data_IF_297081133555
#
_entry.id   IF_297081133555
#
_cell.length_a   1.000
_cell.length_b   1.000
_cell.length_c   1.000
_cell.angle_alpha   90.00
_cell.angle_beta   90.00
_cell.angle_gamma   90.00
#
_symmetry.space_group_name_H-M   'P 1'
#
loop_
_entity.id
_entity.type
_entity.pdbx_description
1 polymer ?
#
# COMPACT_ATOMS: atom_id res chain seq x y z
N UNK A 1 -1.97 -24.25 -0.63
CA UNK A 1 -2.57 -23.41 -0.04
C UNK A 1 -3.51 -22.84 -1.26
N UNK A 2 -4.63 -22.46 -1.43
CA UNK A 2 -5.25 -22.07 -2.29
C UNK A 2 -4.81 -20.41 -2.61
N UNK A 3 -4.33 -19.93 -3.65
CA UNK A 3 -4.67 -18.80 -4.21
C UNK A 3 -5.93 -17.80 -4.11
N UNK A 4 -5.88 -16.74 -4.08
CA UNK A 4 -6.92 -16.10 -3.63
C UNK A 4 -7.84 -16.14 -3.29
N UNK A 5 -7.47 -16.86 -1.42
CA UNK A 5 -8.65 -17.11 -0.01
C UNK A 5 -7.87 -15.87 1.14
N UNK A 6 -8.60 -15.22 1.44
CA UNK A 6 -8.09 -13.81 2.08
C UNK A 6 -8.33 -15.63 3.73
N UNK A 7 -7.33 -14.42 4.32
CA UNK A 7 -6.97 -15.24 5.61
C UNK A 7 -6.27 -14.31 6.58
N UNK A 8 -6.24 -14.88 7.88
CA UNK A 8 -5.63 -14.35 8.89
C UNK A 8 -4.27 -14.87 9.31
N UNK A 9 -3.13 -14.60 9.44
CA UNK A 9 -1.90 -14.40 9.55
C UNK A 9 -1.01 -14.00 10.96
N UNK A 10 -0.72 -14.97 11.94
CA UNK A 10 0.27 -14.51 12.74
C UNK A 10 1.72 -13.60 11.89
N UNK A 11 1.84 -12.63 11.83
CA UNK A 11 2.56 -11.83 11.69
C UNK A 11 3.37 -10.60 12.88
N UNK A 12 5.00 -11.35 13.12
CA UNK A 12 5.36 -10.05 14.09
C UNK A 12 4.53 -10.24 15.88
N UNK A 13 3.85 -11.40 16.05
CA UNK A 13 3.02 -11.27 17.23
C UNK A 13 1.66 -10.63 17.01
N UNK A 14 1.34 -10.52 16.01
CA UNK A 14 -0.07 -9.52 15.64
C UNK A 14 -0.67 -10.11 14.54
N UNK A 15 -2.47 -10.35 14.42
CA UNK A 15 -2.92 -10.92 13.47
C UNK A 15 -3.17 -10.22 11.90
N UNK A 16 -2.90 -10.70 10.94
CA UNK A 16 -2.95 -9.48 9.81
C UNK A 16 -4.02 -9.70 8.93
N UNK A 17 -4.82 -9.86 7.83
CA UNK A 17 -5.27 -9.92 7.08
C UNK A 17 -4.56 -9.76 5.92
N UNK A 18 -4.44 -11.65 5.32
CA UNK A 18 -3.95 -11.88 3.70
C UNK A 18 -4.87 -12.21 2.50
N UNK A 19 -4.76 -11.14 1.48
CA UNK A 19 -5.85 -11.59 0.55
C UNK A 19 -5.43 -13.08 0.00
N UNK A 20 -4.08 -12.74 -0.77
CA UNK A 20 -3.73 -14.25 -1.14
C UNK A 20 -1.74 -14.25 -1.02
N UNK A 21 -1.70 -15.64 -0.42
CA UNK A 21 -0.21 -16.23 0.10
C UNK A 21 0.88 -16.04 -0.96
N UNK A 22 0.59 -16.18 -2.34
CA UNK A 22 1.46 -16.26 -3.19
C UNK A 22 2.57 -14.61 -3.19
N UNK A 23 1.51 -13.89 -3.52
CA UNK A 23 1.78 -12.56 -3.35
C UNK A 23 2.38 -12.22 -1.96
N UNK A 24 1.70 -12.69 -0.51
CA UNK A 24 1.94 -12.00 1.03
C UNK A 24 3.52 -12.71 0.25
N UNK A 25 3.73 -13.76 0.36
CA UNK A 25 5.42 -14.64 0.61
C UNK A 25 6.65 -13.88 0.02
N UNK A 26 5.89 -13.21 -1.88
CA UNK A 26 6.94 -12.74 -2.82
C UNK A 26 7.41 -11.40 -2.15
N UNK A 27 6.48 -10.18 -1.74
CA UNK A 27 6.38 -8.87 -0.89
C UNK A 27 6.55 -9.29 -0.05
N UNK A 28 6.96 -10.09 1.00
CA UNK A 28 8.07 -10.65 2.41
C UNK A 28 9.26 -10.49 2.34
N UNK A 29 9.14 -11.54 0.92
CA UNK A 29 10.98 -12.02 0.17
C UNK A 29 11.36 -10.64 0.18
N UNK A 30 10.76 -9.62 -0.38
CA UNK A 30 11.46 -8.53 -0.98
C UNK A 30 11.60 -7.52 -0.05
N UNK A 31 10.70 -7.25 0.66
CA UNK A 31 10.66 -6.34 1.98
C UNK A 31 11.51 -6.54 2.66
N UNK A 32 11.90 -7.29 3.39
CA UNK A 32 11.60 -8.14 4.74
C UNK A 32 13.12 -9.16 4.95
N UNK A 33 13.83 -9.71 4.05
CA UNK A 33 14.62 -10.41 3.13
C UNK A 33 15.77 -10.03 2.28
N UNK A 34 15.20 -9.24 1.70
CA UNK A 34 15.92 -8.64 0.05
C UNK A 34 16.32 -7.18 0.63
N UNK A 35 15.30 -6.60 1.79
CA UNK A 35 15.56 -5.50 1.94
C UNK A 35 15.77 -4.30 0.47
N UNK A 36 14.95 -4.70 -0.38
CA UNK A 36 14.81 -3.54 -1.07
C UNK A 36 14.44 -2.33 -1.67
N UNK A 37 13.43 -2.27 -0.29
CA UNK A 37 12.96 -0.33 -0.52
C UNK A 37 14.02 0.19 1.01
N UNK A 38 15.46 -0.24 1.52
CA UNK A 38 15.99 -0.08 2.36
C UNK A 38 16.46 0.87 1.90
N UNK A 39 16.83 2.62 2.61
CA UNK A 39 17.27 3.26 2.68
C UNK A 39 17.73 4.04 3.92
N UNK A 40 18.50 5.20 3.76
CA UNK A 40 19.17 5.71 4.88
C UNK A 40 18.87 6.90 4.99
N UNK A 41 18.52 7.40 5.88
CA UNK A 41 17.57 8.97 5.95
C UNK A 41 18.84 9.69 7.20
N UNK A 42 19.05 10.49 7.09
CA UNK A 42 19.91 11.18 8.04
C UNK A 42 18.55 12.04 9.08
N UNK A 43 17.07 12.01 8.96
CA UNK A 43 15.78 12.36 9.72
C UNK A 43 15.39 11.41 10.23
N UNK A 44 15.87 11.22 11.92
CA UNK A 44 14.58 10.02 13.28
C UNK A 44 13.32 10.12 12.23
N UNK A 45 12.93 11.16 12.10
CA UNK A 45 11.36 11.26 11.76
C UNK A 45 10.76 11.17 9.96
N UNK A 46 11.67 10.84 9.20
CA UNK A 46 11.35 10.45 7.55
C UNK A 46 9.85 11.15 7.77
N UNK A 47 9.75 11.72 6.33
CA UNK A 47 8.42 11.68 5.68
C UNK A 47 8.68 10.74 4.42
N UNK A 48 7.63 9.32 4.65
CA UNK A 48 8.01 8.60 3.63
C UNK A 48 6.68 8.81 2.40
N UNK A 49 6.52 8.62 1.50
CA UNK A 49 5.07 8.77 0.47
C UNK A 49 5.40 6.81 -0.08
N UNK A 50 4.26 6.41 0.15
CA UNK A 50 4.15 5.13 -0.45
C UNK A 50 2.83 5.01 -1.43
N UNK A 51 3.31 5.09 -2.60
CA UNK A 51 2.05 4.26 -3.71
C UNK A 51 2.01 3.03 -3.81
N UNK A 52 1.07 2.88 -3.59
CA UNK A 52 0.71 1.46 -3.75
C UNK A 52 1.26 0.60 -2.50
N UNK A 53 0.92 1.03 -1.28
CA UNK A 53 0.94 0.34 0.12
C UNK A 53 0.41 -0.86 0.11
N UNK A 54 -0.96 -1.44 -0.69
CA UNK A 54 -1.41 -2.76 -0.61
C UNK A 54 -1.99 -3.18 0.77
N UNK A 55 -2.17 -4.36 1.30
CA UNK A 55 -1.80 -4.76 2.72
C UNK A 55 -1.36 -4.15 3.47
N UNK A 56 -0.58 -3.05 3.94
CA UNK A 56 0.74 -2.57 4.25
C UNK A 56 2.06 -3.11 4.72
N UNK A 57 2.79 -4.04 4.08
CA UNK A 57 3.44 -4.72 4.43
C UNK A 57 5.28 -3.63 4.17
N UNK A 58 4.95 -2.74 3.56
CA UNK A 58 5.86 -1.45 3.22
C UNK A 58 5.88 -0.64 4.51
N UNK A 59 4.52 -0.40 4.60
CA UNK A 59 4.11 0.71 5.95
C UNK A 59 4.84 -0.41 6.98
N UNK A 60 4.35 -1.37 7.02
CA UNK A 60 5.22 -2.24 9.10
C UNK A 60 6.90 -2.45 8.62
N UNK A 61 7.46 -2.94 7.60
CA UNK A 61 8.96 -2.40 7.37
C UNK A 61 9.45 -1.14 7.61
N UNK A 62 8.69 -0.01 6.85
CA UNK A 62 9.56 1.19 7.24
C UNK A 62 8.96 1.57 9.03
N UNK A 63 7.99 1.61 9.48
CA UNK A 63 7.85 1.36 10.67
C UNK A 63 8.83 0.81 11.59
N UNK A 64 9.40 -0.37 11.34
CA UNK A 64 10.21 -0.95 12.02
C UNK A 64 11.60 -0.48 12.06
N UNK A 65 12.01 0.37 10.37
CA UNK A 65 13.33 0.71 10.74
C UNK A 65 13.29 2.01 10.80
N UNK A 66 12.40 2.77 11.03
CA UNK A 66 12.05 4.44 11.85
C UNK A 66 10.63 4.54 12.26
N UNK A 67 10.32 4.16 13.27
CA UNK A 67 9.36 4.02 14.04
C UNK A 67 8.29 5.52 14.34
N UNK A 68 9.42 6.94 14.25
CA UNK A 68 8.36 7.82 13.86
C UNK A 68 8.82 8.58 12.82
N UNK A 69 8.34 7.52 12.01
CA UNK A 69 8.42 7.93 10.39
C UNK A 69 6.60 8.44 10.33
N UNK A 70 6.32 9.52 9.36
CA UNK A 70 5.42 9.98 8.77
C UNK A 70 5.09 9.15 7.55
N UNK A 71 4.15 8.44 7.25
CA UNK A 71 4.04 7.75 6.13
C UNK A 71 2.53 8.61 5.97
N UNK A 72 2.90 8.76 4.30
CA UNK A 72 1.00 8.39 3.12
C UNK A 72 1.16 7.27 2.81
N UNK A 73 0.24 7.02 3.08
CA UNK A 73 -0.09 5.78 2.09
C UNK A 73 -1.00 5.64 1.38
N UNK A 74 -0.81 5.35 -0.08
CA UNK A 74 -1.88 5.61 -1.54
C UNK A 74 -2.33 4.02 -1.42
N UNK A 75 -3.28 3.69 -1.36
CA UNK A 75 -3.48 2.27 -1.96
C UNK A 75 -5.71 2.76 -2.96
N UNK A 76 -5.54 1.95 -3.89
CA UNK A 76 -6.34 2.11 -5.13
C UNK A 76 -7.67 1.28 -4.76
N UNK A 77 -7.58 -0.28 -4.57
CA UNK A 77 -8.33 -0.72 -4.38
C UNK A 77 -8.96 -0.61 -2.86
N UNK A 78 -10.45 -0.32 -3.10
CA UNK A 78 -10.82 0.10 -1.89
C UNK A 78 -10.68 -1.15 -0.74
N UNK A 79 -11.32 -2.63 -1.03
CA UNK A 79 -11.10 -3.85 -0.68
C UNK A 79 -9.81 -3.19 0.25
N UNK A 80 -8.52 -3.85 -0.50
CA UNK A 80 -7.49 -3.56 -0.09
C UNK A 80 -6.91 -2.54 0.99
N UNK A 81 -7.37 -1.29 0.37
CA UNK A 81 -7.79 -0.24 1.11
C UNK A 81 -7.95 -0.41 3.03
N UNK A 82 -9.34 -1.42 3.04
CA UNK A 82 -9.73 -1.90 4.18
C UNK A 82 -8.87 -2.41 4.94
N UNK A 83 -8.36 -3.77 4.10
CA UNK A 83 -7.40 -4.72 4.83
C UNK A 83 -5.74 -3.89 5.26
N UNK A 84 -5.42 -3.04 4.38
CA UNK A 84 -4.19 -1.98 4.87
C UNK A 84 -4.83 -1.19 6.04
N UNK A 85 -5.88 -0.63 6.55
CA UNK A 85 -6.15 -0.14 7.17
C UNK A 85 -6.72 -1.07 8.99
N UNK A 86 -7.12 -2.11 8.05
CA UNK A 86 -6.92 -3.25 9.55
C UNK A 86 -6.14 -3.44 9.98
N UNK A 87 -4.96 -3.84 9.34
CA UNK A 87 -3.41 -4.36 9.70
C UNK A 87 -2.68 -3.57 10.32
N UNK A 88 -2.69 -2.11 10.24
CA UNK A 88 -2.08 -1.10 10.22
C UNK A 88 -2.84 -0.94 11.97
N UNK A 89 -3.89 -1.26 12.19
CA UNK A 89 -4.37 -0.78 13.67
C UNK A 89 -4.27 -2.02 14.59
N UNK A 90 -3.96 -3.21 14.09
CA UNK A 90 -3.52 -4.13 14.83
C UNK A 90 -1.84 -3.55 15.11
N UNK A 91 -1.23 -3.25 14.71
CA UNK A 91 0.20 -3.28 14.68
C UNK A 91 -0.15 -1.57 16.16
N UNK A 92 -1.04 -1.11 16.25
CA UNK A 92 -1.34 0.63 16.75
C UNK A 92 -0.07 1.42 16.22
N UNK A 93 0.42 1.73 15.15
CA UNK A 93 0.92 2.59 14.66
C UNK A 93 -0.15 3.51 14.56
N UNK A 94 1.16 4.50 14.62
CA UNK A 94 0.58 6.48 14.38
C UNK A 94 1.61 6.86 13.58
N UNK A 95 1.06 7.99 13.19
CA UNK A 95 1.57 9.01 12.18
C UNK A 95 1.59 8.42 10.74
N UNK A 96 0.37 7.26 10.76
CA UNK A 96 0.26 6.82 9.03
C UNK A 96 -1.03 7.89 8.78
N UNK A 97 -1.35 8.81 7.55
CA UNK A 97 -1.95 8.95 6.66
C UNK A 97 -2.59 8.01 5.79
N UNK A 98 -3.82 7.33 5.39
CA UNK A 98 -3.95 6.26 4.76
C UNK A 98 -5.28 7.13 3.75
N UNK A 99 -4.82 7.00 2.29
CA UNK A 99 -5.51 7.49 0.74
C UNK A 99 -6.07 6.26 0.32
N UNK A 100 -7.47 6.22 0.25
CA UNK A 100 -8.15 5.34 -0.96
C UNK A 100 -8.21 5.94 -2.20
N UNK A 101 -6.87 6.29 -2.84
CA UNK A 101 -6.80 6.96 -4.16
C UNK A 101 -5.47 5.68 -5.13
N UNK A 102 -5.42 6.12 -6.23
CA UNK A 102 -4.74 6.08 -7.07
C UNK A 102 -3.77 6.98 -7.37
N UNK A 103 -2.43 6.74 -7.59
CA UNK A 103 -1.50 7.68 -7.57
C UNK A 103 -1.38 7.83 -9.04
N UNK A 104 -1.70 8.87 -9.84
CA UNK A 104 -1.22 8.72 -11.10
C UNK A 104 -0.78 9.93 -12.14
N UNK A 105 -0.87 10.29 -13.44
CA UNK A 105 -0.73 11.62 -14.34
C UNK A 105 -1.06 12.41 -13.98
N UNK A 106 -2.91 12.70 -13.45
CA UNK A 106 -3.67 13.89 -12.87
C UNK A 106 -4.48 13.32 -12.11
N UNK A 107 -4.99 14.47 -11.36
CA UNK A 107 -5.70 14.56 -10.47
C UNK A 107 -7.17 14.50 -10.76
N UNK A 108 -8.38 13.68 -10.21
CA UNK A 108 -9.63 13.45 -10.83
C UNK A 108 -9.95 11.99 -10.42
N UNK A 109 -10.68 11.36 -11.67
CA UNK A 109 -10.57 9.81 -11.65
C UNK A 109 -10.30 9.24 -12.73
N UNK A 110 -9.69 8.14 -12.17
CA UNK A 110 -9.78 6.53 -13.72
C UNK A 110 -10.15 5.47 -13.49
N UNK A 111 -10.58 4.51 -14.24
CA UNK A 111 -10.98 3.36 -14.12
C UNK A 111 -9.93 2.39 -13.79
N UNK A 112 -10.43 1.38 -12.61
CA UNK A 112 -9.42 0.84 -12.08
C UNK A 112 -9.86 -0.79 -12.02
N UNK A 113 -9.39 -1.61 -12.59
CA UNK A 113 -9.67 -3.09 -12.57
C UNK A 113 -9.58 -3.78 -11.46
N UNK A 114 -10.63 -4.18 -10.65
CA UNK A 114 -10.24 -4.85 -9.73
C UNK A 114 -10.06 -6.10 -9.98
N UNK A 115 -8.82 -7.10 -9.58
CA UNK A 115 -8.40 -8.38 -10.09
C UNK A 115 -8.60 -9.26 -8.85
N UNK A 116 -9.59 -10.18 -8.39
CA UNK A 116 -9.98 -10.52 -6.93
C UNK A 116 -8.68 -11.26 -6.53
N UNK A 117 -7.61 -10.31 -6.39
CA UNK A 117 -6.33 -10.90 -5.60
C UNK A 117 -5.62 -10.01 -4.95
N UNK A 118 -4.35 -10.07 -4.41
CA UNK A 118 -3.70 -8.49 -4.20
C UNK A 118 -3.32 -7.22 -5.26
N UNK A 119 -3.98 -7.51 -6.35
CA UNK A 119 -3.26 -7.05 -7.21
C UNK A 119 -4.14 -6.23 -8.13
N UNK A 120 -5.15 -4.42 -8.22
CA UNK A 120 -5.73 -4.27 -8.93
C UNK A 120 -4.76 -3.96 -10.02
N UNK A 121 -5.39 -3.22 -11.50
CA UNK A 121 -4.58 -2.80 -12.67
C UNK A 121 -5.64 -1.55 -12.90
N UNK A 122 -4.29 -0.42 -13.74
CA UNK A 122 -5.30 0.50 -14.47
C UNK A 122 -5.30 0.03 -15.67
N UNK A 123 -6.98 -0.40 -16.25
CA UNK A 123 -7.39 -0.13 -17.64
C UNK A 123 -7.22 0.71 -18.54
N UNK A 124 -6.66 0.48 -19.45
CA UNK A 124 -6.77 1.69 -20.65
C UNK A 124 -7.63 1.00 -21.90
N UNK A 125 -7.79 -0.85 -21.58
CA UNK A 125 -8.23 -1.62 -22.60
C UNK A 125 -9.26 -2.03 -22.35
N UNK A 126 -10.44 -1.49 -23.08
CA UNK A 126 -11.84 -1.51 -23.07
C UNK A 126 -12.75 -3.29 -23.03
N UNK A 127 -11.81 -4.25 -23.51
CA UNK A 127 -11.92 -5.54 -24.16
C UNK A 127 -12.77 -6.73 -22.80
N UNK A 128 -12.44 -6.13 -21.72
CA UNK A 128 -13.43 -6.94 -20.21
C UNK A 128 -13.80 -6.08 -19.77
N UNK A 129 -14.96 -6.45 -19.89
CA UNK A 129 -16.36 -5.38 -18.98
C UNK A 129 -16.27 -5.87 -17.50
N UNK A 130 -15.48 -6.96 -16.40
CA UNK A 130 -15.76 -7.14 -15.70
C UNK A 130 -15.11 -6.19 -14.57
N UNK A 131 -15.93 -6.05 -13.57
CA UNK A 131 -15.15 -5.79 -12.11
C UNK A 131 -14.13 -4.32 -12.24
N UNK A 132 -15.08 -3.58 -13.14
CA UNK A 132 -13.93 -1.75 -13.66
C UNK A 132 -15.03 -1.01 -12.95
N UNK A 133 -14.28 -0.15 -11.90
CA UNK A 133 -14.64 1.03 -10.95
C UNK A 133 -14.42 2.01 -11.17
N UNK A 134 -14.74 3.03 -10.84
CA UNK A 134 -13.94 4.73 -11.19
C UNK A 134 -13.85 4.83 -9.62
N UNK A 135 -12.20 5.47 -9.47
CA UNK A 135 -11.59 5.38 -8.17
C UNK A 135 -10.83 6.68 -8.27
N UNK A 136 -10.91 7.86 -7.10
CA UNK A 136 -10.19 9.10 -7.07
C UNK A 136 -9.02 8.84 -7.49
N UNK A 137 -8.08 9.86 -7.99
CA UNK A 137 -6.45 9.97 -8.56
C UNK A 137 -6.09 11.13 -7.83
N UNK A 138 -4.49 11.26 -7.48
CA UNK A 138 -3.61 12.20 -7.54
C UNK A 138 -2.84 12.03 -8.20
N UNK A 139 -2.21 12.95 -9.11
CA UNK A 139 -1.12 13.61 -9.49
C UNK A 139 0.27 13.51 -8.73
N UNK A 140 1.06 12.72 -8.65
CA UNK A 140 2.44 12.63 -7.73
C UNK A 140 2.92 13.76 -8.14
N UNK A 141 3.53 14.48 -8.88
CA UNK A 141 3.63 15.98 -8.77
C UNK A 141 3.46 16.88 -8.03
N UNK A 142 1.69 17.01 -7.91
CA UNK A 142 1.27 17.75 -7.09
C UNK A 142 0.99 17.63 -5.74
N UNK A 143 1.27 16.43 -5.54
CA UNK A 143 1.26 16.16 -3.82
C UNK A 143 2.68 16.42 -3.32
N UNK A 144 3.51 16.14 -4.01
CA UNK A 144 5.46 16.41 -3.81
C UNK A 144 5.60 17.71 -3.64
N UNK A 145 4.56 18.70 -4.65
CA UNK A 145 4.73 20.01 -4.26
C UNK A 145 4.75 20.87 -3.28
N UNK A 146 3.53 19.45 -2.16
CA UNK A 146 2.64 20.56 -1.01
C UNK A 146 4.00 20.00 0.27
N UNK A 147 5.10 19.69 -0.22
CA UNK A 147 5.95 19.17 0.73
C UNK A 147 7.78 19.98 0.80
N UNK A 148 7.93 20.63 1.51
CA UNK A 148 9.13 21.48 1.50
C UNK A 148 10.77 20.57 1.29
N UNK A 149 10.17 18.92 2.32
CA UNK A 149 11.49 17.80 1.90
C UNK A 149 10.76 16.75 2.25
N UNK A 150 10.88 15.54 1.04
CA UNK A 150 10.73 14.15 1.27
C UNK A 150 11.74 13.36 1.70
N UNK A 151 11.74 12.43 2.00
CA UNK A 151 13.21 11.23 2.54
C UNK A 151 12.91 9.99 1.89
#
# INVERSE_FOLDING_TARGET
>A
MQRYQPFELNFFGKKIKVPDSGSFLGVYQEMFVDEIYKFVSKNNSPLIIDCGSNIGLSVLYFKQKYPKAKIIAFEADPQICEILTHNINEFDLTDIDIHPKAIWTQDGFIEFQIEGGASGMITQDKSSHDNIIKIPSVRLKSLLEEFDVID
#
